data_IF_187008505465
#
_entry.id   IF_187008505465
#
_cell.length_a   1.000
_cell.length_b   1.000
_cell.length_c   1.000
_cell.angle_alpha   90.00
_cell.angle_beta   90.00
_cell.angle_gamma   90.00
#
_symmetry.space_group_name_H-M   'P 1'
#
loop_
_entity.id
_entity.type
_entity.pdbx_description
1 polymer ?
#
# COMPACT_ATOMS: atom_id res chain seq x y z
N UNK A 1 -2.70 64.30 26.17
CA UNK A 1 -3.94 64.60 26.41
C UNK A 1 -4.89 64.95 27.35
N UNK A 2 -3.90 65.65 28.11
CA UNK A 2 -5.26 66.22 29.13
C UNK A 2 -6.28 67.18 28.85
N UNK A 3 -5.28 68.32 27.86
CA UNK A 3 -5.88 69.41 26.88
C UNK A 3 -6.93 69.24 26.09
N UNK A 4 -7.05 67.96 25.64
CA UNK A 4 -7.96 67.41 24.33
C UNK A 4 -9.34 67.42 25.58
N UNK A 5 -9.24 66.68 26.48
CA UNK A 5 -10.24 65.66 27.48
C UNK A 5 -11.04 66.75 27.74
N UNK A 6 -10.05 68.14 28.38
CA UNK A 6 -10.55 69.69 28.71
C UNK A 6 -11.65 70.21 27.86
N UNK A 7 -11.70 69.86 26.31
CA UNK A 7 -12.66 70.73 25.39
C UNK A 7 -13.73 69.70 25.16
N UNK A 8 -13.90 68.29 25.87
CA UNK A 8 -15.07 67.77 25.57
C UNK A 8 -16.51 67.73 26.18
N UNK A 9 -17.43 67.60 25.76
CA UNK A 9 -18.99 68.14 26.00
C UNK A 9 -18.85 67.00 27.91
N UNK A 10 -19.84 67.59 28.56
CA UNK A 10 -19.51 66.84 30.22
C UNK A 10 -20.20 65.47 30.09
N UNK A 11 -21.18 65.16 28.99
CA UNK A 11 -21.52 63.60 28.87
C UNK A 11 -20.54 62.73 28.30
N UNK A 12 -19.70 63.30 27.30
CA UNK A 12 -18.26 62.06 26.94
C UNK A 12 -17.34 62.32 28.14
N UNK A 13 -16.86 63.11 29.02
CA UNK A 13 -16.30 63.13 29.28
C UNK A 13 -16.45 62.15 30.67
N UNK A 14 -18.34 61.56 30.90
CA UNK A 14 -18.76 60.93 32.18
C UNK A 14 -18.27 59.82 31.33
N UNK A 15 -19.10 59.56 30.06
CA UNK A 15 -18.85 58.09 29.06
C UNK A 15 -17.10 57.63 29.12
N UNK A 16 -16.33 58.48 29.31
CA UNK A 16 -15.23 58.03 29.16
C UNK A 16 -14.46 57.49 30.23
N UNK A 17 -14.80 58.44 31.01
CA UNK A 17 -14.45 58.20 32.71
C UNK A 17 -15.33 56.59 32.99
N UNK A 18 -16.63 56.43 32.98
CA UNK A 18 -16.96 55.25 33.01
C UNK A 18 -16.59 53.81 32.35
N UNK A 19 -16.22 54.27 31.09
CA UNK A 19 -15.77 52.83 30.55
C UNK A 19 -14.19 52.99 30.87
N UNK A 20 -13.65 53.69 31.03
CA UNK A 20 -11.59 53.92 31.71
C UNK A 20 -12.05 53.16 33.21
N UNK A 21 -13.26 53.26 34.07
CA UNK A 21 -13.20 52.64 35.07
C UNK A 21 -13.71 51.20 34.81
N UNK A 22 -14.70 50.75 34.26
CA UNK A 22 -15.09 49.51 33.65
C UNK A 22 -13.85 48.56 32.90
N UNK A 23 -13.11 49.17 32.25
CA UNK A 23 -12.20 48.68 31.77
C UNK A 23 -10.62 48.16 33.05
N UNK A 24 -10.92 49.44 33.50
CA UNK A 24 -9.54 49.05 34.89
C UNK A 24 -10.08 47.99 35.95
N UNK A 25 -11.06 47.83 36.54
CA UNK A 25 -11.62 46.82 36.88
C UNK A 25 -11.68 45.51 36.25
N UNK A 26 -11.63 45.69 34.88
CA UNK A 26 -12.29 44.15 33.99
C UNK A 26 -10.77 43.75 34.33
N UNK A 27 -9.71 44.78 34.39
CA UNK A 27 -8.04 43.77 34.19
C UNK A 27 -7.70 43.52 35.82
N UNK A 28 -8.27 43.84 36.44
CA UNK A 28 -7.60 43.51 38.32
C UNK A 28 -9.12 42.56 38.80
N UNK A 29 -10.48 42.36 37.92
CA UNK A 29 -11.08 41.21 38.43
C UNK A 29 -11.43 40.16 37.73
N UNK A 30 -11.00 40.29 36.29
CA UNK A 30 -10.79 39.05 35.48
C UNK A 30 -9.34 38.55 36.35
N UNK A 31 -10.06 36.68 36.71
CA UNK A 31 -8.54 36.38 37.38
C UNK A 31 -7.96 36.07 35.48
N UNK A 32 -6.38 35.92 36.17
CA UNK A 32 -4.99 35.77 35.61
C UNK A 32 -5.56 34.76 34.29
N UNK A 33 -5.53 34.68 33.19
CA UNK A 33 -6.03 33.47 32.21
C UNK A 33 -5.19 32.65 32.11
N UNK A 34 -4.18 32.52 32.58
CA UNK A 34 -2.73 31.34 33.10
C UNK A 34 -3.61 30.48 34.23
N UNK A 35 -3.87 31.20 35.42
CA UNK A 35 -4.86 30.47 36.23
C UNK A 35 -6.06 29.56 35.99
N UNK A 36 -6.43 30.11 35.36
CA UNK A 36 -7.83 28.77 34.15
C UNK A 36 -7.03 27.91 33.21
N UNK A 37 -5.83 28.04 33.10
CA UNK A 37 -4.73 26.37 32.47
C UNK A 37 -5.27 25.43 33.23
N UNK A 38 -6.39 25.30 33.67
CA UNK A 38 -6.67 23.23 34.07
C UNK A 38 -5.06 23.03 33.93
N UNK A 39 -4.28 22.20 34.98
CA UNK A 39 -3.56 21.41 34.54
C UNK A 39 -3.63 19.66 33.93
N UNK A 40 -4.83 19.78 32.90
CA UNK A 40 -4.88 19.45 31.79
C UNK A 40 -3.95 18.29 31.24
N UNK A 41 -3.07 17.66 31.37
CA UNK A 41 -2.04 16.98 31.54
C UNK A 41 -1.91 17.23 29.72
N UNK A 42 -2.09 18.16 28.54
CA UNK A 42 -1.87 18.61 27.63
C UNK A 42 -0.58 18.44 27.09
N UNK A 43 0.28 17.82 26.73
CA UNK A 43 1.93 18.08 26.52
C UNK A 43 1.87 18.55 25.06
N UNK A 44 2.98 19.82 25.72
CA UNK A 44 3.33 21.04 24.66
C UNK A 44 4.46 20.33 23.60
N UNK A 45 3.77 20.20 22.41
CA UNK A 45 5.12 19.77 21.61
C UNK A 45 6.42 20.95 21.40
N UNK A 46 7.46 19.60 21.69
CA UNK A 46 9.10 20.79 21.69
C UNK A 46 9.23 21.19 23.01
N UNK A 47 8.45 20.54 23.94
CA UNK A 47 8.95 20.58 25.12
C UNK A 47 9.28 19.54 26.08
N UNK A 48 10.50 19.47 26.67
CA UNK A 48 10.92 18.18 27.77
C UNK A 48 10.43 17.89 28.93
N UNK A 49 9.37 16.98 29.51
CA UNK A 49 8.74 16.65 30.36
C UNK A 49 9.97 15.50 31.24
N UNK A 50 10.04 15.61 32.17
CA UNK A 50 10.42 14.67 33.03
C UNK A 50 9.71 13.54 33.26
N UNK A 51 9.98 12.38 32.78
CA UNK A 51 9.57 11.29 33.19
C UNK A 51 9.97 10.68 34.47
N UNK A 52 8.89 10.80 35.40
CA UNK A 52 9.60 9.81 36.95
C UNK A 52 8.90 8.47 36.27
N UNK A 53 9.85 7.89 36.27
CA UNK A 53 9.75 6.10 35.78
C UNK A 53 10.34 5.43 37.53
N UNK A 54 8.71 5.07 38.42
CA UNK A 54 8.95 4.29 39.77
C UNK A 54 9.85 3.10 39.63
N UNK A 55 11.29 3.06 38.81
CA UNK A 55 11.21 1.81 38.78
C UNK A 55 11.31 0.45 39.34
N UNK A 56 10.81 0.87 40.80
CA UNK A 56 10.81 0.11 41.87
C UNK A 56 9.05 -0.82 41.92
N UNK A 57 8.12 0.12 40.73
CA UNK A 57 6.89 -0.93 40.48
C UNK A 57 7.12 -1.95 39.35
N UNK A 58 8.37 -1.44 38.24
CA UNK A 58 8.71 -2.69 37.62
C UNK A 58 9.33 -3.63 38.01
N UNK A 59 9.63 -3.95 38.96
CA UNK A 59 10.71 -4.99 39.47
C UNK A 59 9.27 -6.02 40.16
N UNK A 60 8.56 -5.34 40.72
CA UNK A 60 7.60 -6.26 41.69
C UNK A 60 6.44 -7.41 40.87
N UNK A 61 7.24 -7.90 40.11
CA UNK A 61 5.86 -9.00 39.26
C UNK A 61 6.89 -10.08 38.32
N UNK A 62 8.04 -11.12 38.80
CA UNK A 62 8.80 -12.05 38.08
C UNK A 62 9.05 -12.83 38.90
N UNK A 63 7.74 -13.43 39.74
CA UNK A 63 8.23 -15.54 40.13
C UNK A 63 8.62 -16.14 38.67
N UNK A 64 9.10 -15.56 37.81
CA UNK A 64 9.65 -16.13 37.05
C UNK A 64 10.85 -17.01 37.05
N UNK A 65 11.30 -17.70 37.47
CA UNK A 65 12.90 -18.77 37.76
C UNK A 65 13.68 -18.00 36.62
N UNK A 66 14.60 -18.02 37.47
CA UNK A 66 16.12 -16.98 36.70
C UNK A 66 16.00 -17.43 34.80
N UNK A 67 15.89 -16.86 34.56
CA UNK A 67 16.16 -17.26 32.69
C UNK A 67 17.55 -17.27 32.46
N UNK A 68 17.75 -18.42 32.13
CA UNK A 68 19.29 -18.68 32.34
C UNK A 68 19.88 -17.57 31.40
N UNK A 69 21.16 -16.93 31.58
CA UNK A 69 21.60 -16.09 30.74
C UNK A 69 22.32 -16.71 29.38
N UNK A 70 21.58 -16.39 28.25
CA UNK A 70 22.19 -17.28 27.22
C UNK A 70 22.94 -15.92 26.93
N UNK A 71 24.05 -16.75 26.15
CA UNK A 71 24.78 -16.55 25.56
C UNK A 71 24.20 -16.32 23.45
N UNK A 72 24.16 -14.97 22.91
CA UNK A 72 23.49 -15.36 22.07
C UNK A 72 24.36 -14.98 20.30
N UNK A 73 24.79 -15.83 20.21
CA UNK A 73 25.32 -15.49 18.48
C UNK A 73 24.63 -15.51 16.76
N UNK A 74 24.83 -14.16 16.03
CA UNK A 74 24.03 -13.91 14.90
C UNK A 74 24.95 -14.26 13.92
N UNK A 75 24.05 -15.10 12.90
CA UNK A 75 24.81 -15.28 11.68
C UNK A 75 23.54 -15.24 10.23
N UNK A 76 24.38 -14.73 9.41
CA UNK A 76 23.39 -14.41 8.55
C UNK A 76 23.92 -15.62 7.33
N UNK A 77 22.79 -15.82 6.57
CA UNK A 77 23.12 -16.94 5.76
C UNK A 77 23.64 -16.38 4.19
N UNK A 78 24.48 -17.18 3.74
CA UNK A 78 25.42 -16.61 2.74
C UNK A 78 25.21 -17.43 1.64
N UNK A 79 25.45 -17.10 -0.20
CA UNK A 79 25.16 -17.24 -1.07
C UNK A 79 24.85 -18.63 -1.26
N UNK A 80 24.45 -19.60 -1.20
CA UNK A 80 24.56 -21.15 -1.89
C UNK A 80 24.96 -21.63 -0.54
N UNK A 81 24.26 -21.26 0.97
CA UNK A 81 24.75 -21.49 2.27
C UNK A 81 23.05 -22.80 2.18
N UNK A 82 23.50 -24.03 2.41
CA UNK A 82 22.46 -24.45 2.83
C UNK A 82 22.42 -25.16 4.55
N UNK A 83 21.18 -25.27 5.01
CA UNK A 83 21.43 -25.27 6.28
C UNK A 83 22.30 -26.18 7.35
N UNK A 84 22.62 -27.38 6.45
CA UNK A 84 23.70 -28.21 7.22
C UNK A 84 25.26 -27.49 6.94
N UNK A 85 25.38 -27.39 6.09
CA UNK A 85 26.59 -26.02 6.19
C UNK A 85 26.46 -24.87 7.04
N UNK A 86 25.54 -24.35 7.17
CA UNK A 86 25.39 -23.28 8.12
C UNK A 86 25.85 -23.89 9.47
N UNK A 87 24.97 -25.05 9.91
CA UNK A 87 25.34 -25.63 11.62
C UNK A 87 26.94 -25.90 11.60
N UNK A 88 27.55 -26.71 10.81
CA UNK A 88 28.75 -26.89 10.62
C UNK A 88 29.34 -25.89 11.05
N UNK A 89 29.35 -24.74 10.11
CA UNK A 89 30.27 -23.10 10.19
C UNK A 89 30.33 -22.92 11.30
N UNK A 90 28.81 -22.93 12.81
CA UNK A 90 28.65 -22.40 13.81
C UNK A 90 29.10 -23.81 14.54
N UNK A 91 29.75 -24.87 14.47
CA UNK A 91 29.95 -25.95 15.32
C UNK A 91 29.30 -26.70 15.90
N UNK A 92 27.62 -26.62 14.94
CA UNK A 92 26.46 -27.32 16.00
C UNK A 92 26.58 -28.73 14.59
N UNK A 93 26.30 -29.98 15.51
CA UNK A 93 26.26 -31.18 14.88
C UNK A 93 25.27 -31.58 13.81
N UNK A 94 25.91 -32.62 12.89
CA UNK A 94 24.66 -32.67 11.92
C UNK A 94 23.54 -33.63 12.84
N UNK A 95 23.93 -33.83 13.95
CA UNK A 95 22.76 -34.80 14.37
C UNK A 95 21.88 -34.11 15.27
N UNK A 96 22.24 -32.87 15.71
CA UNK A 96 21.13 -31.73 16.23
C UNK A 96 20.38 -31.45 15.45
N UNK A 97 21.08 -31.16 14.10
CA UNK A 97 20.17 -30.60 12.84
C UNK A 97 19.11 -31.54 12.91
N UNK A 98 18.95 -33.02 12.52
CA UNK A 98 18.34 -34.12 12.04
C UNK A 98 17.55 -34.03 13.06
N UNK A 99 17.79 -33.57 14.25
CA UNK A 99 16.87 -33.73 15.32
C UNK A 99 15.80 -32.98 15.33
N UNK A 100 16.65 -31.60 15.30
CA UNK A 100 15.51 -30.29 15.26
C UNK A 100 14.28 -30.66 14.16
N UNK A 101 14.70 -30.86 12.65
CA UNK A 101 13.93 -31.27 11.39
C UNK A 101 12.79 -32.23 11.36
N UNK A 102 13.41 -33.39 12.56
CA UNK A 102 12.32 -34.19 13.03
C UNK A 102 11.20 -34.42 14.37
N UNK A 103 11.37 -33.09 14.77
CA UNK A 103 10.56 -32.06 15.64
C UNK A 103 8.84 -31.90 15.28
N UNK A 104 9.35 -31.26 14.45
CA UNK A 104 7.84 -30.78 13.77
C UNK A 104 7.69 -30.12 12.44
N UNK A 105 6.47 -29.71 12.12
CA UNK A 105 6.77 -29.70 10.54
C UNK A 105 6.91 -28.00 10.53
N UNK A 106 7.15 -27.33 11.36
CA UNK A 106 6.83 -25.99 11.03
C UNK A 106 8.28 -25.82 11.31
N UNK A 107 9.45 -26.32 12.42
CA UNK A 107 10.64 -26.37 12.61
C UNK A 107 11.57 -27.03 10.85
N UNK A 108 10.90 -28.43 10.82
CA UNK A 108 11.26 -28.28 9.42
C UNK A 108 11.54 -27.66 8.45
N UNK A 109 9.51 -26.70 8.09
CA UNK A 109 9.62 -25.45 7.17
C UNK A 109 10.46 -24.35 7.44
N UNK A 110 10.47 -23.76 8.59
CA UNK A 110 11.81 -22.98 8.62
C UNK A 110 13.35 -22.79 8.53
N UNK A 111 13.28 -24.50 8.70
CA UNK A 111 15.19 -24.54 8.55
C UNK A 111 15.49 -25.15 7.25
N UNK A 112 14.51 -25.92 6.60
CA UNK A 112 14.27 -25.88 5.22
C UNK A 112 14.71 -24.95 3.97
N UNK A 113 14.01 -23.99 4.33
CA UNK A 113 13.79 -22.93 3.15
C UNK A 113 14.80 -21.79 3.35
N UNK A 114 16.04 -22.03 4.05
CA UNK A 114 16.26 -20.65 4.18
C UNK A 114 17.08 -20.00 3.18
N UNK A 115 16.92 -18.76 3.03
CA UNK A 115 17.49 -17.68 1.93
C UNK A 115 18.29 -17.43 2.08
N UNK A 116 19.42 -16.76 1.35
CA UNK A 116 20.73 -16.03 1.45
C UNK A 116 19.97 -14.40 1.69
N UNK A 117 20.89 -14.06 3.05
CA UNK A 117 20.59 -12.70 4.02
C UNK A 117 19.38 -13.29 5.09
N UNK A 118 18.76 -14.38 5.03
CA UNK A 118 18.26 -14.86 6.99
C UNK A 118 19.06 -14.78 7.61
N UNK A 119 18.72 -13.94 9.14
CA UNK A 119 19.68 -13.68 10.04
C UNK A 119 18.99 -15.15 10.99
N UNK A 120 19.49 -15.48 11.38
CA UNK A 120 19.22 -16.60 12.83
C UNK A 120 20.67 -16.10 13.57
N UNK A 121 19.51 -16.02 15.30
CA UNK A 121 20.31 -16.01 16.22
C UNK A 121 20.31 -17.36 17.56
N UNK A 122 21.30 -18.01 17.68
CA UNK A 122 21.59 -18.97 18.53
C UNK A 122 22.04 -18.58 19.61
N UNK A 123 21.02 -19.00 21.02
CA UNK A 123 21.31 -18.88 21.86
C UNK A 123 22.05 -20.46 22.85
N UNK A 124 23.12 -19.92 23.81
CA UNK A 124 24.04 -21.22 23.99
C UNK A 124 23.91 -21.01 25.32
N UNK A 125 23.72 -22.08 26.06
CA UNK A 125 24.25 -22.11 27.60
C UNK A 125 25.37 -21.81 28.20
N UNK A 126 26.15 -22.05 29.27
CA UNK A 126 26.94 -22.38 30.16
C UNK A 126 27.81 -23.64 29.15
N UNK A 127 27.29 -24.66 29.11
CA UNK A 127 28.07 -25.87 28.60
C UNK A 127 28.46 -25.29 27.16
N UNK A 128 27.87 -24.52 26.28
CA UNK A 128 27.82 -24.48 25.07
C UNK A 128 26.64 -25.63 24.25
N UNK A 129 25.65 -25.89 25.06
CA UNK A 129 24.37 -26.40 24.41
C UNK A 129 23.46 -25.48 23.50
N UNK A 130 23.26 -25.64 22.79
CA UNK A 130 21.75 -24.95 22.21
C UNK A 130 20.57 -24.78 22.81
N UNK A 131 20.08 -24.19 23.50
CA UNK A 131 18.61 -23.76 24.21
C UNK A 131 18.00 -23.21 23.39
N UNK A 132 18.42 -21.77 22.80
CA UNK A 132 17.25 -21.39 21.62
C UNK A 132 17.88 -20.92 20.68
N UNK A 133 16.62 -20.91 19.29
CA UNK A 133 16.98 -20.54 18.10
C UNK A 133 16.12 -19.85 17.28
N UNK A 134 16.37 -18.63 17.07
CA UNK A 134 15.24 -17.17 16.74
C UNK A 134 15.65 -17.40 15.30
N UNK A 135 14.72 -17.25 13.73
CA UNK A 135 15.21 -16.96 12.53
C UNK A 135 13.71 -16.06 12.41
N UNK A 136 14.53 -14.43 12.49
CA UNK A 136 13.81 -13.35 11.71
C UNK A 136 12.79 -13.48 10.40
N UNK A 137 11.78 -13.64 10.64
CA UNK A 137 11.22 -13.46 9.34
C UNK A 137 10.61 -12.60 8.67
N UNK A 138 10.40 -11.44 9.58
CA UNK A 138 10.44 -10.10 8.86
C UNK A 138 10.07 -9.33 10.04
N UNK A 139 10.00 -7.67 9.85
CA UNK A 139 10.18 -6.66 11.22
C UNK A 139 9.73 -7.37 12.47
N UNK A 140 8.47 -8.08 12.21
CA UNK A 140 7.20 -8.16 13.48
C UNK A 140 7.24 -9.52 13.74
N UNK A 141 7.45 -10.33 12.81
CA UNK A 141 7.70 -11.69 13.15
C UNK A 141 8.86 -12.63 13.53
N UNK A 142 9.29 -13.22 14.44
CA UNK A 142 9.97 -14.18 14.51
C UNK A 142 9.64 -16.01 14.68
N UNK A 143 10.46 -16.30 14.29
CA UNK A 143 10.38 -18.06 14.74
C UNK A 143 11.46 -18.25 15.53
N UNK A 144 10.86 -18.97 16.98
CA UNK A 144 11.43 -19.52 18.01
C UNK A 144 11.62 -20.93 18.20
N UNK A 145 12.80 -21.07 18.15
CA UNK A 145 12.80 -23.00 18.88
C UNK A 145 13.68 -23.03 19.91
N UNK A 146 12.49 -23.50 20.84
CA UNK A 146 13.25 -23.86 22.22
C UNK A 146 13.20 -24.88 23.28
N UNK A 147 14.59 -25.60 23.66
CA UNK A 147 15.20 -26.77 23.92
C UNK A 147 14.63 -26.70 25.22
N UNK A 148 13.60 -27.64 25.44
CA UNK A 148 12.82 -28.11 26.55
C UNK A 148 13.35 -29.75 27.24
N UNK A 149 14.28 -29.80 28.59
CA UNK A 149 14.57 -31.32 28.78
C UNK A 149 15.45 -31.64 27.19
N UNK A 150 15.31 -33.26 27.17
CA UNK A 150 15.65 -33.59 25.78
C UNK A 150 14.59 -33.20 24.75
N UNK A 151 13.68 -32.41 24.20
CA UNK A 151 12.91 -32.12 22.95
C UNK A 151 12.81 -30.27 23.18
N UNK A 152 12.84 -30.51 21.54
CA UNK A 152 12.30 -28.92 21.34
C UNK A 152 11.09 -28.84 21.02
N UNK A 153 10.93 -27.38 21.34
CA UNK A 153 9.26 -27.17 20.87
C UNK A 153 9.38 -25.62 19.60
N UNK A 154 8.76 -25.34 19.35
CA UNK A 154 8.76 -24.11 18.22
C UNK A 154 7.13 -22.91 18.57
N UNK A 155 7.69 -21.63 18.47
CA UNK A 155 6.40 -20.75 18.64
C UNK A 155 6.82 -19.87 17.43
N UNK A 156 5.73 -19.09 16.91
CA UNK A 156 5.69 -17.99 15.98
C UNK A 156 5.75 -16.78 17.29
N UNK A 157 6.73 -15.77 17.09
CA UNK A 157 6.35 -14.53 17.96
C UNK A 157 6.28 -13.46 17.48
N UNK A 158 5.27 -12.90 17.81
CA UNK A 158 5.07 -11.62 16.52
C UNK A 158 4.33 -10.50 17.40
N UNK A 159 5.23 -8.74 17.23
CA UNK A 159 5.13 -7.77 17.94
C UNK A 159 3.74 -7.46 16.76
N UNK A 160 3.17 -6.59 17.71
CA UNK A 160 1.83 -5.85 17.41
C UNK A 160 2.48 -4.58 16.41
N UNK A 161 1.75 -4.29 15.33
CA UNK A 161 2.25 -3.71 13.97
C UNK A 161 0.75 -2.39 14.33
N UNK A 162 1.18 -1.61 14.72
CA UNK A 162 0.32 -0.20 14.62
C UNK A 162 0.88 0.95 13.83
N UNK A 163 -0.43 1.70 13.35
CA UNK A 163 -0.36 2.45 12.42
C UNK A 163 -0.50 3.48 12.53
N UNK A 164 0.25 4.97 11.89
CA UNK A 164 -0.25 5.88 12.06
C UNK A 164 0.15 6.53 10.93
N UNK A 165 -0.66 7.75 10.53
CA UNK A 165 -0.58 8.37 9.86
C UNK A 165 0.16 9.32 9.22
N UNK A 166 0.48 10.01 8.08
CA UNK A 166 2.02 10.47 7.34
C UNK A 166 1.46 11.14 6.48
N UNK A 167 2.15 12.12 6.31
CA UNK A 167 1.78 13.45 5.08
C UNK A 167 2.65 13.69 4.30
N UNK A 168 2.51 14.12 2.88
CA UNK A 168 3.39 14.37 1.92
C UNK A 168 2.63 15.22 1.12
N UNK A 169 3.33 16.32 0.23
CA UNK A 169 2.73 17.34 -0.77
C UNK A 169 4.31 17.51 -1.63
N UNK A 170 4.01 17.51 -3.05
CA UNK A 170 4.69 18.73 -3.73
C UNK A 170 4.37 19.46 -4.72
N UNK A 171 4.76 20.33 -5.25
CA UNK A 171 4.34 21.54 -6.44
C UNK A 171 5.29 21.12 -7.72
N UNK A 172 4.74 20.13 -8.35
CA UNK A 172 5.46 19.70 -9.67
C UNK A 172 6.53 20.96 -10.70
N UNK A 173 7.87 21.07 -10.47
CA UNK A 173 8.31 21.90 -10.87
C UNK A 173 9.19 21.11 -12.45
N UNK A 174 9.02 19.97 -12.82
CA UNK A 174 9.55 19.49 -13.90
C UNK A 174 8.90 17.52 -14.48
N UNK A 175 8.61 16.96 -13.17
CA UNK A 175 7.85 15.81 -13.52
C UNK A 175 7.07 15.41 -12.34
N UNK A 176 6.29 14.55 -12.50
CA UNK A 176 5.41 13.67 -11.50
C UNK A 176 6.36 13.10 -10.70
N UNK A 177 7.27 12.18 -11.29
CA UNK A 177 8.20 11.40 -10.61
C UNK A 177 9.22 11.93 -9.66
N UNK A 178 10.13 13.15 -9.92
CA UNK A 178 11.07 13.73 -9.37
C UNK A 178 9.89 14.72 -7.90
N UNK A 179 9.08 15.25 -8.39
CA UNK A 179 8.23 15.69 -7.37
C UNK A 179 7.57 14.64 -6.34
N UNK A 180 7.58 13.99 -6.59
CA UNK A 180 7.12 12.64 -5.40
C UNK A 180 8.73 11.83 -4.84
N UNK A 181 9.35 11.59 -5.49
CA UNK A 181 10.99 11.43 -4.79
C UNK A 181 11.14 12.81 -4.03
N UNK A 182 11.35 14.08 -4.07
CA UNK A 182 11.33 15.18 -3.43
C UNK A 182 10.63 15.32 -2.23
N UNK A 183 8.99 14.88 -2.72
CA UNK A 183 8.20 14.77 -1.36
C UNK A 183 8.71 14.00 0.04
N UNK A 184 9.16 12.84 -0.51
CA UNK A 184 10.17 11.56 0.17
C UNK A 184 8.99 10.53 0.21
N UNK A 185 8.57 10.69 -1.13
CA UNK A 185 7.47 9.06 -1.53
C UNK A 185 8.12 7.75 -1.68
N UNK A 186 8.28 6.75 -1.60
CA UNK A 186 8.91 5.55 -2.39
C UNK A 186 8.21 5.37 -3.56
N UNK A 187 8.88 4.79 -4.59
CA UNK A 187 8.65 4.47 -5.77
C UNK A 187 7.38 3.50 -5.82
N UNK A 188 6.80 2.87 -4.95
CA UNK A 188 5.36 2.35 -4.65
C UNK A 188 4.43 3.52 -4.71
N UNK A 189 4.72 4.07 -3.51
CA UNK A 189 4.01 5.53 -3.22
C UNK A 189 3.37 6.20 -4.74
N UNK A 190 4.65 6.32 -5.23
CA UNK A 190 4.66 7.21 -6.69
C UNK A 190 3.71 6.27 -7.57
N UNK A 191 3.61 5.29 -7.78
CA UNK A 191 3.14 4.29 -8.61
C UNK A 191 1.84 3.83 -8.46
N UNK A 192 1.31 4.06 -7.03
CA UNK A 192 -0.19 3.69 -6.70
C UNK A 192 -0.61 5.34 -6.62
N UNK A 193 0.01 6.47 -6.42
CA UNK A 193 -0.82 7.73 -6.53
C UNK A 193 -0.93 7.93 -8.51
N UNK A 194 -0.07 7.28 -9.35
CA UNK A 194 -0.36 7.64 -10.48
C UNK A 194 -1.31 6.75 -11.09
N UNK A 195 -1.66 5.49 -10.05
CA UNK A 195 -2.49 4.76 -10.43
C UNK A 195 -3.84 4.82 -10.04
N UNK A 196 -4.17 5.56 -9.09
CA UNK A 196 -5.28 6.01 -8.74
C UNK A 196 -5.84 7.09 -9.25
N UNK A 197 -5.46 8.35 -9.74
CA UNK A 197 -5.37 9.30 -10.78
C UNK A 197 -5.05 8.76 -12.20
N UNK A 198 -4.62 7.83 -12.89
CA UNK A 198 -4.68 7.28 -14.22
C UNK A 198 -5.87 7.46 -14.96
N UNK A 199 -6.91 7.33 -14.11
CA UNK A 199 -8.07 7.39 -15.15
C UNK A 199 -8.67 8.95 -15.85
N UNK A 200 -8.05 9.44 -15.12
CA UNK A 200 -8.50 10.87 -15.23
C UNK A 200 -7.36 11.80 -15.72
N UNK A 201 -6.21 11.17 -15.39
CA UNK A 201 -4.87 12.58 -15.72
C UNK A 201 -4.13 11.23 -16.01
N UNK A 202 -3.73 11.66 -17.66
CA UNK A 202 -2.62 11.02 -18.44
C UNK A 202 -1.38 11.35 -17.57
N UNK A 203 -0.68 10.62 -16.89
CA UNK A 203 0.68 11.31 -16.28
C UNK A 203 1.84 11.89 -17.13
N UNK A 204 1.92 11.19 -18.57
CA UNK A 204 2.45 10.90 -19.46
C UNK A 204 2.65 12.22 -20.39
N UNK A 205 1.66 12.49 -20.66
CA UNK A 205 1.06 13.74 -21.62
C UNK A 205 0.65 15.24 -20.91
N UNK A 206 -0.52 15.01 -19.54
CA UNK A 206 -1.73 16.17 -19.10
C UNK A 206 -0.60 16.58 -18.06
N UNK A 207 0.47 16.49 -17.50
CA UNK A 207 1.39 16.78 -16.72
C UNK A 207 2.19 18.09 -16.55
N UNK A 208 1.56 19.15 -15.73
CA UNK A 208 2.48 20.67 -16.11
C UNK A 208 3.15 21.19 -15.04
N UNK A 209 3.73 22.02 -15.46
CA UNK A 209 4.61 23.05 -13.93
C UNK A 209 3.21 23.46 -13.45
N UNK A 210 3.53 23.85 -11.95
CA UNK A 210 2.57 23.96 -10.73
C UNK A 210 1.73 23.17 -10.76
N UNK A 211 1.01 22.25 -11.14
CA UNK A 211 0.63 21.02 -11.24
C UNK A 211 1.27 20.53 -9.33
N UNK A 212 0.00 19.60 -8.52
CA UNK A 212 0.50 19.27 -7.10
C UNK A 212 -0.39 18.25 -7.13
N UNK A 213 0.21 17.71 -5.55
CA UNK A 213 -0.91 16.99 -5.10
C UNK A 213 -0.28 16.70 -3.18
N UNK A 214 -1.26 15.87 -2.91
CA UNK A 214 -1.43 15.90 -1.31
C UNK A 214 -1.17 14.78 -1.32
N UNK A 215 -0.65 14.12 -0.12
CA UNK A 215 -1.11 13.02 0.32
C UNK A 215 -1.51 12.37 1.58
N UNK A 216 -2.75 11.99 2.08
CA UNK A 216 -2.40 11.34 3.75
C UNK A 216 -2.41 9.34 2.97
N UNK A 217 -0.85 9.31 4.16
CA UNK A 217 -0.99 8.04 3.80
C UNK A 217 -0.98 7.24 5.40
N UNK A 218 -0.58 6.10 5.36
CA UNK A 218 0.08 4.91 6.95
C UNK A 218 1.24 4.47 6.53
N UNK A 219 1.42 4.85 8.00
CA UNK A 219 3.13 4.38 8.35
C UNK A 219 2.83 2.89 9.39
N UNK A 220 3.88 2.08 8.73
CA UNK A 220 3.58 0.62 9.80
C UNK A 220 4.49 0.83 11.18
N UNK A 221 4.36 0.86 11.91
CA UNK A 221 4.87 1.03 13.20
C UNK A 221 5.30 -0.06 14.42
N UNK A 222 6.35 -0.70 15.08
CA UNK A 222 6.96 -1.62 16.08
C UNK A 222 7.09 -0.69 16.63
N UNK A 223 7.16 -1.44 18.04
CA UNK A 223 8.04 -0.35 19.12
C UNK A 223 8.54 0.69 19.12
N UNK A 224 7.65 1.88 18.21
CA UNK A 224 7.90 3.06 18.12
C UNK A 224 8.67 3.34 16.60
N UNK A 225 9.24 2.24 16.16
CA UNK A 225 10.04 2.26 14.96
C UNK A 225 8.97 2.01 13.41
N UNK A 226 9.15 3.05 12.55
CA UNK A 226 8.56 2.95 11.33
C UNK A 226 9.51 1.56 10.48
N UNK A 227 8.33 0.91 10.34
CA UNK A 227 9.25 -0.50 9.65
C UNK A 227 8.51 -0.55 7.91
N UNK A 228 8.30 0.39 7.60
CA UNK A 228 7.57 0.44 5.89
C UNK A 228 6.55 1.19 6.08
N UNK A 229 5.70 1.68 4.84
CA UNK A 229 4.94 2.70 4.19
C UNK A 229 3.94 1.67 3.95
N UNK A 230 2.45 2.38 4.70
CA UNK A 230 1.15 1.50 4.22
C UNK A 230 0.56 1.80 2.93
N UNK A 231 -1.06 2.01 2.87
CA UNK A 231 -1.20 2.54 1.72
C UNK A 231 -1.50 3.70 1.91
N UNK A 232 -2.14 4.58 0.59
CA UNK A 232 -2.65 5.79 0.65
C UNK A 232 -4.14 5.67 1.13
N UNK A 233 -4.10 6.73 2.43
CA UNK A 233 -5.54 6.92 2.72
C UNK A 233 -6.42 7.79 2.25
N UNK A 234 -6.02 9.00 1.74
CA UNK A 234 -6.71 9.96 1.09
C UNK A 234 -5.40 10.76 0.43
N UNK A 235 -6.04 11.13 -0.86
CA UNK A 235 -5.23 11.93 -2.33
C UNK A 235 -5.67 13.24 -2.53
N UNK A 236 -5.68 14.48 -2.45
CA UNK A 236 -5.68 15.40 -3.72
C UNK A 236 -4.79 15.54 -4.86
N UNK A 237 -4.85 15.45 -6.20
CA UNK A 237 -4.55 15.94 -7.25
C UNK A 237 -4.66 17.13 -7.66
N UNK A 238 -4.06 18.63 -7.76
CA UNK A 238 -4.55 19.51 -8.90
C UNK A 238 -3.99 19.21 -10.49
N UNK A 239 -4.00 19.77 -11.28
CA UNK A 239 -4.08 18.88 -12.52
C UNK A 239 -4.49 19.96 -13.87
N UNK A 240 -3.52 21.11 -14.26
CA UNK A 240 -4.35 22.35 -14.86
C UNK A 240 -5.04 22.91 -14.75
N UNK A 241 -5.83 23.04 -13.05
CA UNK A 241 -6.32 24.39 -12.31
C UNK A 241 -7.74 23.52 -11.90
N UNK A 242 -7.39 22.33 -12.49
CA UNK A 242 -8.80 20.68 -11.79
C UNK A 242 -8.15 20.51 -10.59
N UNK A 243 -9.03 20.33 -9.90
CA UNK A 243 -8.94 19.28 -8.58
C UNK A 243 -9.62 17.83 -8.82
N UNK A 244 -8.67 17.01 -8.36
CA UNK A 244 -9.11 15.63 -8.52
C UNK A 244 -9.02 14.91 -6.64
N UNK A 245 -10.00 14.24 -6.06
CA UNK A 245 -9.82 13.89 -4.99
C UNK A 245 -9.95 12.16 -4.78
N UNK A 246 -9.12 11.39 -3.90
CA UNK A 246 -9.23 10.12 -4.06
C UNK A 246 -9.48 9.48 -2.20
N UNK A 247 -10.18 8.98 -2.16
CA UNK A 247 -10.20 8.84 -0.43
C UNK A 247 -10.30 6.89 -0.68
N UNK A 248 -9.65 6.09 0.22
CA UNK A 248 -9.65 4.64 0.33
C UNK A 248 -10.70 4.38 0.92
N UNK A 249 -11.44 3.05 0.23
CA UNK A 249 -12.49 2.56 1.00
C UNK A 249 -12.18 1.26 2.14
N UNK A 250 -12.04 1.33 3.16
CA UNK A 250 -11.24 0.06 3.52
C UNK A 250 -12.13 -1.41 3.60
N UNK A 251 -13.39 -0.94 3.43
CA UNK A 251 -14.23 -2.08 3.01
C UNK A 251 -14.35 -3.18 1.67
N UNK A 252 -13.90 -2.20 0.40
CA UNK A 252 -13.73 -2.51 -0.65
C UNK A 252 -11.83 -2.50 -1.11
N UNK A 253 -11.40 -1.69 -0.35
CA UNK A 253 -9.99 -1.54 -1.21
C UNK A 253 -9.62 -0.65 -2.04
N UNK A 254 -10.88 -0.59 -2.24
CA UNK A 254 -10.95 0.70 -3.65
C UNK A 254 -11.15 1.88 -3.56
N UNK A 255 -10.77 2.84 -4.26
CA UNK A 255 -10.27 4.59 -4.49
C UNK A 255 -12.05 4.69 -4.72
N UNK A 256 -12.33 5.67 -4.00
CA UNK A 256 -13.76 6.59 -4.47
C UNK A 256 -13.12 8.05 -4.63
N UNK A 257 -13.84 9.11 -5.16
CA UNK A 257 -13.49 10.58 -4.91
C UNK A 257 -14.66 10.83 -3.45
N UNK A 258 -14.86 11.82 -3.51
CA UNK A 258 -15.34 12.60 -2.24
C UNK A 258 -16.80 12.05 -2.47
N UNK A 259 -17.63 12.36 -3.26
CA UNK A 259 -18.96 11.75 -3.06
C UNK A 259 -19.52 9.73 -3.69
N UNK A 260 -18.24 9.48 -3.62
CA UNK A 260 -18.08 8.00 -3.27
C UNK A 260 -18.24 7.29 -5.24
N UNK A 261 -18.10 8.11 -5.91
CA UNK A 261 -17.75 7.41 -7.14
C UNK A 261 -16.69 6.98 -7.60
N UNK A 262 -16.27 5.79 -8.62
CA UNK A 262 -14.66 5.12 -8.52
C UNK A 262 -13.97 5.69 -9.23
N UNK A 263 -12.81 5.53 -8.78
CA UNK A 263 -11.90 6.34 -9.57
C UNK A 263 -11.03 5.43 -10.26
N UNK A 264 -11.21 4.30 -10.80
CA UNK A 264 -10.95 3.70 -11.66
C UNK A 264 -12.00 3.04 -12.71
N UNK A 265 -11.32 2.68 -13.87
CA UNK A 265 -12.41 2.27 -14.90
C UNK A 265 -12.35 0.54 -14.46
N UNK A 266 -14.12 -0.01 -15.04
CA UNK A 266 -14.12 -1.64 -14.62
C UNK A 266 -13.24 -1.82 -15.36
N UNK A 267 -12.34 -1.98 -16.78
CA UNK A 267 -11.61 -2.49 -16.92
C UNK A 267 -10.21 -1.79 -17.90
N UNK A 268 -9.08 -2.51 -17.59
CA UNK A 268 -7.51 -2.28 -18.27
C UNK A 268 -7.81 -1.90 -19.82
N UNK A 269 -7.40 -1.24 -20.39
CA UNK A 269 -7.20 -1.42 -21.56
C UNK A 269 -6.13 -2.03 -22.48
N UNK A 270 -4.86 -2.06 -21.52
CA UNK A 270 -4.11 -3.45 -21.94
C UNK A 270 -3.86 -3.91 -20.87
N UNK A 271 -4.23 -5.25 -21.27
CA UNK A 271 -3.90 -6.37 -19.40
C UNK A 271 -2.81 -6.78 -19.34
N UNK A 272 -0.82 -5.69 -19.93
CA UNK A 272 -0.07 -6.34 -20.20
C UNK A 272 0.67 -5.18 -20.18
N UNK A 273 2.09 -5.51 -19.64
CA UNK A 273 3.31 -4.54 -19.81
C UNK A 273 3.48 -4.70 -21.12
N UNK A 274 3.66 -4.04 -22.38
CA UNK A 274 3.91 -4.21 -23.97
C UNK A 274 5.33 -3.41 -24.33
N UNK A 275 6.15 -4.14 -25.21
CA UNK A 275 6.84 -3.12 -25.61
C UNK A 275 5.75 -2.20 -26.98
N UNK A 276 5.18 -3.08 -27.68
CA UNK A 276 4.55 -2.76 -28.92
C UNK A 276 3.39 -3.28 -28.91
N UNK A 277 2.23 -2.61 -29.59
CA UNK A 277 1.01 -3.06 -30.65
C UNK A 277 2.01 -4.04 -31.97
N UNK A 278 1.89 -4.83 -32.08
CA UNK A 278 1.92 -5.21 -33.57
C UNK A 278 0.68 -5.61 -34.48
N UNK A 279 -0.21 -5.76 -34.34
CA UNK A 279 -1.51 -5.44 -34.77
C UNK A 279 -2.30 -4.93 -34.31
N UNK A 280 -3.39 -4.57 -34.76
CA UNK A 280 -4.24 -3.57 -34.31
C UNK A 280 -6.15 -4.70 -34.72
N UNK A 281 -6.53 -4.12 -33.58
CA UNK A 281 -8.40 -4.48 -34.21
C UNK A 281 -8.29 -4.28 -35.54
N UNK A 282 -8.90 -5.06 -36.44
CA UNK A 282 -9.40 -4.59 -38.02
C UNK A 282 -10.58 -5.69 -38.36
N UNK A 283 -11.80 -5.38 -38.18
CA UNK A 283 -13.07 -6.28 -38.47
C UNK A 283 -12.63 -6.44 -40.02
N UNK A 284 -12.82 -5.98 -40.84
CA UNK A 284 -12.23 -5.89 -42.08
C UNK A 284 -11.31 -6.11 -43.09
N UNK A 285 -10.21 -6.65 -42.15
CA UNK A 285 -8.85 -6.74 -42.72
C UNK A 285 -8.64 -7.83 -43.86
N UNK A 286 -7.94 -7.15 -45.32
CA UNK A 286 -8.03 -7.57 -46.11
C UNK A 286 -6.58 -8.75 -46.16
N UNK A 287 -6.55 -9.79 -46.51
CA UNK A 287 -5.44 -10.70 -46.96
C UNK A 287 -4.58 -10.05 -48.14
N UNK A 288 -3.46 -9.53 -47.95
CA UNK A 288 -2.89 -8.95 -48.82
C UNK A 288 -2.42 -9.94 -50.26
N UNK A 289 -2.70 -11.15 -50.53
CA UNK A 289 -2.42 -12.06 -51.50
C UNK A 289 -3.42 -12.53 -52.16
N UNK A 290 -4.51 -13.21 -50.88
CA UNK A 290 -5.78 -13.59 -51.59
C UNK A 290 -6.64 -12.77 -51.88
N UNK A 291 -6.92 -11.46 -50.46
CA UNK A 291 -7.82 -10.05 -51.16
C UNK A 291 -9.27 -10.88 -49.99
N UNK A 292 -9.20 -11.35 -49.59
CA UNK A 292 -10.55 -12.32 -48.97
C UNK A 292 -10.47 -11.56 -47.19
N UNK A 293 -11.42 -11.51 -46.97
CA UNK A 293 -11.23 -10.73 -45.62
C UNK A 293 -11.34 -11.63 -44.43
N UNK A 294 -10.34 -11.38 -43.71
CA UNK A 294 -10.03 -11.89 -42.06
C UNK A 294 -9.92 -11.34 -41.76
N UNK A 295 -11.43 -10.78 -40.60
CA UNK A 295 -11.17 -10.31 -39.76
C UNK A 295 -10.04 -10.12 -38.52
N UNK A 296 -9.54 -9.41 -37.66
CA UNK A 296 -8.64 -9.34 -37.11
C UNK A 296 -8.94 -8.62 -35.44
N UNK A 297 -9.58 -10.02 -34.83
CA UNK A 297 -10.97 -10.03 -33.92
C UNK A 297 -10.49 -9.30 -32.46
N UNK A 298 -8.98 -9.05 -31.98
CA UNK A 298 -8.63 -8.39 -30.91
C UNK A 298 -7.32 -7.39 -31.28
N UNK A 299 -6.57 -7.30 -30.25
CA UNK A 299 -4.87 -6.46 -30.59
C UNK A 299 -4.08 -7.12 -29.81
N UNK A 300 -2.76 -6.90 -30.70
CA UNK A 300 -2.05 -7.87 -31.00
C UNK A 300 -0.29 -7.07 -29.56
N UNK A 301 -0.24 -7.61 -28.74
CA UNK A 301 0.70 -7.17 -27.56
C UNK A 301 1.91 -7.64 -27.92
N UNK A 302 3.21 -7.50 -28.13
CA UNK A 302 4.39 -8.13 -27.90
C UNK A 302 5.15 -7.51 -26.49
N UNK A 303 5.49 -8.67 -26.21
CA UNK A 303 6.49 -8.42 -24.94
C UNK A 303 7.15 -9.83 -25.34
N UNK A 304 8.02 -9.43 -24.07
CA UNK A 304 9.24 -10.88 -23.78
C UNK A 304 8.24 -11.86 -23.48
N UNK A 305 8.69 -13.38 -23.43
CA UNK A 305 7.49 -14.54 -23.45
C UNK A 305 8.52 -14.88 -21.47
N UNK A 306 7.20 -14.79 -20.97
CA UNK A 306 7.25 -14.36 -20.23
C UNK A 306 6.78 -12.88 -19.12
N UNK A 307 6.00 -12.38 -19.73
CA UNK A 307 5.55 -11.18 -19.05
C UNK A 307 4.04 -11.93 -18.53
N UNK A 308 4.29 -11.25 -17.55
CA UNK A 308 2.57 -11.40 -16.75
C UNK A 308 1.45 -11.21 -17.77
N UNK A 309 0.55 -11.50 -17.18
CA UNK A 309 -0.54 -10.73 -18.05
C UNK A 309 -1.91 -10.96 -17.35
N UNK A 310 -2.49 -10.04 -17.25
CA UNK A 310 -3.23 -9.82 -16.15
C UNK A 310 -5.08 -9.62 -16.57
N UNK A 311 -5.76 -10.15 -15.82
CA UNK A 311 -7.22 -9.94 -15.95
C UNK A 311 -7.52 -8.24 -16.09
N UNK A 312 -8.16 -8.05 -17.23
CA UNK A 312 -8.51 -6.65 -17.34
C UNK A 312 -9.44 -6.22 -16.78
N UNK A 313 -10.41 -7.16 -15.61
CA UNK A 313 -11.65 -6.54 -15.31
C UNK A 313 -12.05 -7.53 -14.11
N UNK A 314 -12.61 -7.65 -12.82
CA UNK A 314 -13.11 -8.62 -11.99
C UNK A 314 -14.16 -9.56 -12.61
N UNK A 315 -13.77 -10.32 -12.66
CA UNK A 315 -14.72 -11.19 -13.42
C UNK A 315 -14.77 -12.64 -12.40
N UNK A 316 -15.08 -13.71 -13.49
CA UNK A 316 -15.30 -15.15 -13.37
C UNK A 316 -14.33 -15.68 -14.82
N UNK A 317 -13.51 -16.55 -14.41
CA UNK A 317 -12.64 -17.48 -15.66
C UNK A 317 -14.05 -18.01 -16.21
N UNK A 318 -14.68 -17.96 -17.48
CA UNK A 318 -15.58 -18.96 -18.12
C UNK A 318 -14.75 -19.81 -18.95
N UNK A 319 -13.29 -19.81 -19.52
CA UNK A 319 -12.82 -20.95 -20.20
C UNK A 319 -11.43 -20.57 -19.60
N UNK A 320 -10.87 -21.94 -18.90
CA UNK A 320 -9.22 -21.82 -19.52
C UNK A 320 -8.92 -23.09 -19.80
N UNK A 321 -8.06 -23.75 -21.07
CA UNK A 321 -7.80 -24.81 -21.97
C UNK A 321 -6.81 -23.91 -23.18
N UNK A 322 -6.72 -25.62 -23.86
CA UNK A 322 -5.83 -25.37 -25.12
C UNK A 322 -6.25 -25.52 -25.92
N UNK A 323 -6.28 -25.21 -27.26
CA UNK A 323 -6.78 -25.93 -28.33
C UNK A 323 -5.41 -25.22 -29.44
N UNK A 324 -5.44 -25.66 -30.60
CA UNK A 324 -4.31 -25.95 -31.65
C UNK A 324 -4.39 -24.44 -32.44
N UNK A 325 -5.96 -23.76 -32.31
CA UNK A 325 -5.66 -21.79 -33.11
C UNK A 325 -5.36 -21.19 -31.82
N UNK A 326 -6.03 -21.05 -30.70
CA UNK A 326 -5.53 -20.01 -29.70
C UNK A 326 -4.66 -20.59 -28.55
N UNK A 327 -3.84 -21.96 -28.89
CA UNK A 327 -3.00 -22.04 -27.59
C UNK A 327 -3.55 -22.19 -26.74
N UNK A 328 -2.77 -22.35 -25.70
CA UNK A 328 -3.22 -21.93 -24.16
C UNK A 328 -4.28 -20.76 -24.10
N UNK A 329 -5.27 -20.54 -23.60
CA UNK A 329 -6.47 -19.54 -23.52
C UNK A 329 -7.00 -19.10 -22.05
N UNK A 330 -7.20 -17.86 -21.81
CA UNK A 330 -8.47 -17.44 -20.89
C UNK A 330 -9.12 -16.29 -21.05
N UNK A 331 -10.73 -17.14 -20.77
CA UNK A 331 -12.05 -16.03 -21.13
C UNK A 331 -12.37 -15.92 -19.62
N UNK A 332 -12.54 -14.52 -19.67
CA UNK A 332 -13.31 -13.68 -18.14
C UNK A 332 -14.04 -13.42 -18.95
N UNK A 333 -15.18 -13.61 -18.17
CA UNK A 333 -16.88 -13.06 -17.96
C UNK A 333 -16.87 -11.79 -16.84
N UNK A 334 -16.90 -10.62 -16.90
CA UNK A 334 -17.23 -9.67 -16.02
C UNK A 334 -18.35 -9.41 -15.82
N UNK A 335 -19.34 -9.77 -16.77
CA UNK A 335 -20.90 -9.21 -16.44
C UNK A 335 -21.68 -10.16 -17.72
N UNK A 336 -22.51 -9.82 -18.17
CA UNK A 336 -23.71 -10.25 -18.74
C UNK A 336 -23.38 -9.53 -20.09
N UNK A 337 -22.33 -8.36 -19.70
CA UNK A 337 -22.40 -7.50 -21.32
C UNK A 337 -20.85 -7.83 -21.71
N UNK A 338 -19.92 -7.74 -20.93
CA UNK A 338 -18.45 -7.57 -21.17
C UNK A 338 -17.64 -9.23 -20.68
N UNK A 339 -17.05 -9.54 -22.00
CA UNK A 339 -16.25 -10.44 -21.74
C UNK A 339 -15.00 -10.13 -22.24
N UNK A 340 -13.65 -10.66 -21.73
CA UNK A 340 -12.05 -10.56 -22.23
C UNK A 340 -11.43 -12.01 -22.35
N UNK A 341 -10.85 -11.79 -23.64
CA UNK A 341 -9.83 -13.43 -23.91
C UNK A 341 -9.02 -12.82 -24.10
N UNK A 342 -8.09 -13.73 -23.85
CA UNK A 342 -6.70 -13.76 -23.80
C UNK A 342 -5.45 -14.93 -24.47
N UNK A 343 -5.11 -15.16 -25.23
CA UNK A 343 -4.80 -16.20 -26.13
C UNK A 343 -3.28 -16.46 -26.30
N UNK A 344 -2.98 -17.19 -26.56
CA UNK A 344 -1.46 -17.80 -27.07
C UNK A 344 -0.38 -17.90 -26.51
N UNK A 345 -0.92 -17.95 -24.70
CA UNK A 345 -0.66 -18.13 -23.48
C UNK A 345 0.94 -19.07 -23.05
N UNK A 346 2.26 -18.48 -22.83
CA UNK A 346 2.98 -20.02 -22.36
C UNK A 346 2.07 -20.75 -20.97
N UNK A 347 1.85 -19.96 -20.01
CA UNK A 347 1.00 -20.88 -18.39
C UNK A 347 -0.16 -20.16 -18.93
N UNK A 348 -0.81 -20.88 -18.70
CA UNK A 348 -2.19 -20.41 -17.75
C UNK A 348 -1.98 -20.46 -16.13
N UNK A 349 -2.22 -19.51 -15.17
CA UNK A 349 -2.25 -19.47 -13.53
C UNK A 349 -3.64 -19.33 -13.32
N UNK A 350 -4.54 -19.74 -13.87
CA UNK A 350 -6.11 -19.72 -13.30
C UNK A 350 -7.19 -20.44 -14.27
N UNK A 351 -8.37 -21.26 -13.40
CA UNK A 351 -9.12 -22.58 -13.53
C UNK A 351 -10.50 -21.71 -13.83
N UNK A 352 -10.84 -22.79 -14.51
CA UNK A 352 -12.63 -22.41 -15.22
C UNK A 352 -13.34 -22.21 -13.84
N UNK A 353 -14.48 -20.72 -13.44
CA UNK A 353 -15.10 -20.96 -12.32
C UNK A 353 -14.22 -20.35 -11.25
N UNK A 354 -13.08 -19.58 -11.52
CA UNK A 354 -12.45 -19.15 -10.29
C UNK A 354 -12.63 -17.74 -10.95
N UNK A 355 -12.79 -16.99 -9.45
CA UNK A 355 -13.14 -15.33 -9.39
C UNK A 355 -11.67 -15.08 -9.42
N UNK A 356 -12.10 -14.20 -10.48
CA UNK A 356 -10.49 -13.11 -10.54
C UNK A 356 -10.50 -11.14 -10.19
N UNK A 357 -9.53 -10.64 -9.88
CA UNK A 357 -9.60 -9.23 -9.56
C UNK A 357 -9.02 -8.73 -10.78
N UNK A 358 -9.24 -7.27 -11.16
CA UNK A 358 -8.32 -6.44 -12.18
C UNK A 358 -7.42 -6.79 -11.37
N UNK A 359 -6.41 -6.49 -13.20
CA UNK A 359 -4.32 -6.72 -12.73
C UNK A 359 -4.45 -7.77 -11.80
N UNK A 360 -5.23 -8.82 -11.72
CA UNK A 360 -4.62 -10.06 -11.45
C UNK A 360 -3.97 -11.15 -12.39
N UNK A 361 -2.52 -11.48 -11.60
CA UNK A 361 -2.29 -12.52 -12.83
C UNK A 361 -2.72 -13.58 -13.20
N UNK A 362 -3.06 -13.75 -14.48
CA UNK A 362 -3.66 -14.62 -14.97
C UNK A 362 -3.15 -15.88 -15.73
N UNK A 363 -1.78 -15.61 -16.24
CA UNK A 363 -0.76 -16.25 -17.12
C UNK A 363 0.41 -15.41 -17.28
N UNK A 364 0.82 -16.44 -18.27
CA UNK A 364 2.50 -15.24 -19.42
C UNK A 364 2.23 -15.12 -20.70
N UNK A 365 2.86 -14.40 -20.96
CA UNK A 365 2.66 -14.37 -22.56
C UNK A 365 3.48 -15.52 -22.81
N UNK A 366 3.49 -16.16 -24.30
CA UNK A 366 3.73 -17.30 -25.25
C UNK A 366 3.82 -17.29 -26.58
N UNK A 367 3.27 -17.99 -27.27
CA UNK A 367 3.29 -18.38 -28.42
C UNK A 367 2.73 -19.25 -28.95
N UNK A 368 1.61 -19.93 -28.10
CA UNK A 368 1.47 -21.23 -28.35
C UNK A 368 -0.17 -21.06 -29.38
N UNK A 369 -0.07 -22.21 -30.26
CA UNK A 369 -1.60 -22.22 -30.71
C UNK A 369 -0.74 -21.52 -32.33
N UNK A 370 -1.67 -21.23 -33.14
CA UNK A 370 -1.53 -20.76 -34.48
C UNK A 370 -0.68 -19.56 -34.11
N UNK A 371 0.51 -19.54 -34.36
CA UNK A 371 0.72 -18.23 -34.39
C UNK A 371 2.46 -17.84 -35.14
N UNK A 372 2.93 -16.56 -35.74
CA UNK A 372 4.32 -16.25 -36.27
C UNK A 372 5.06 -16.00 -35.44
N UNK A 373 4.64 -15.92 -34.57
CA UNK A 373 5.69 -15.48 -33.05
C UNK A 373 5.44 -15.15 -31.66
N UNK A 374 5.60 -14.81 -30.46
CA UNK A 374 5.47 -14.70 -29.31
C UNK A 374 4.62 -13.06 -29.26
N UNK A 375 3.06 -13.19 -29.06
CA UNK A 375 2.51 -11.86 -28.65
C UNK A 375 0.88 -12.87 -27.62
N UNK A 376 0.72 -11.95 -27.08
CA UNK A 376 -0.64 -11.69 -26.45
C UNK A 376 -1.75 -10.92 -27.61
N UNK A 377 -2.65 -12.28 -28.03
CA UNK A 377 -4.11 -12.33 -28.92
C UNK A 377 -5.29 -11.46 -27.21
N UNK A 378 -5.24 -10.07 -27.62
CA UNK A 378 -6.40 -9.87 -26.64
C UNK A 378 -7.53 -9.42 -27.17
N UNK A 379 -8.91 -9.69 -26.80
CA UNK A 379 -9.58 -9.67 -27.29
C UNK A 379 -10.74 -8.82 -26.40
N UNK A 380 -11.65 -8.01 -26.72
CA UNK A 380 -12.62 -7.01 -25.75
C UNK A 380 -14.08 -7.33 -26.14
N UNK A 381 -14.70 -7.96 -25.89
CA UNK A 381 -16.52 -8.40 -26.37
C UNK A 381 -17.48 -7.41 -25.34
N UNK A 382 -18.44 -6.36 -26.10
CA UNK A 382 -19.70 -6.27 -25.48
C UNK A 382 -20.75 -6.90 -26.15
N UNK A 383 -21.84 -7.21 -25.57
CA UNK A 383 -22.39 -8.09 -25.79
C UNK A 383 -22.93 -9.33 -26.93
N UNK A 384 -21.64 -9.81 -26.65
CA UNK A 384 -20.98 -10.84 -27.51
C UNK A 384 -20.09 -9.95 -28.80
N UNK A 385 -20.13 -8.81 -28.64
CA UNK A 385 -19.59 -8.39 -30.23
C UNK A 385 -18.50 -8.00 -29.88
N UNK A 386 -17.33 -8.16 -30.79
CA UNK A 386 -15.77 -7.49 -30.93
C UNK A 386 -15.80 -6.13 -31.09
N UNK A 387 -14.73 -5.47 -30.21
CA UNK A 387 -14.45 -3.94 -29.84
C UNK A 387 -13.41 -4.08 -30.12
N UNK A 388 -12.80 -2.70 -30.43
CA UNK A 388 -11.76 -2.32 -30.31
C UNK A 388 -11.19 -1.61 -28.45
N UNK A 389 -10.46 -3.04 -27.90
CA UNK A 389 -10.09 -2.59 -26.71
C UNK A 389 -9.53 -0.83 -26.71
N UNK A 390 -8.68 -0.72 -27.21
CA UNK A 390 -7.84 0.66 -27.62
C UNK A 390 -8.40 1.71 -27.12
N UNK A 391 -9.94 1.63 -27.90
CA UNK A 391 -10.99 2.98 -28.34
C UNK A 391 -12.15 2.43 -27.82
N UNK A 392 -13.06 1.85 -27.29
CA UNK A 392 -13.94 1.48 -26.69
C UNK A 392 -14.47 2.28 -25.68
N UNK A 393 -15.64 2.72 -25.34
CA UNK A 393 -15.93 3.38 -24.10
C UNK A 393 -15.76 2.45 -23.09
N UNK A 394 -15.01 2.38 -22.11
CA UNK A 394 -15.27 1.52 -20.97
C UNK A 394 -15.97 2.08 -20.31
N UNK A 395 -16.60 1.38 -19.31
CA UNK A 395 -17.64 1.64 -18.33
C UNK A 395 -16.86 1.73 -17.07
N UNK A 396 -17.09 2.78 -16.00
CA UNK A 396 -16.01 3.31 -14.89
C UNK A 396 -16.94 1.68 -14.09
N UNK A 397 -15.63 1.49 -12.99
CA UNK A 397 -16.55 0.53 -11.83
C UNK A 397 -17.60 1.17 -10.66
N UNK A 398 -18.48 0.40 -10.69
CA UNK A 398 -19.37 0.41 -10.05
C UNK A 398 -18.88 1.27 -8.53
N UNK A 399 -19.67 2.54 -8.70
CA UNK A 399 -19.48 3.66 -7.61
C UNK A 399 -20.54 3.07 -6.28
N UNK A 400 -20.39 3.78 -4.82
CA UNK A 400 -20.56 3.02 -4.14
C UNK A 400 -22.63 3.57 -4.24
N UNK A 401 -23.83 3.27 -3.58
CA UNK A 401 -24.78 3.42 -3.54
C UNK A 401 -25.33 3.14 -2.06
N UNK A 402 -26.57 3.46 -1.89
CA UNK A 402 -27.10 3.55 -0.45
C UNK A 402 -25.92 3.32 0.85
N UNK A 403 -26.78 2.57 1.62
CA UNK A 403 -25.79 2.73 3.26
C UNK A 403 -24.36 2.72 2.91
N UNK A 404 -23.61 2.40 1.71
CA UNK A 404 -22.59 1.95 1.81
C UNK A 404 -21.53 3.34 1.37
N UNK A 405 -22.36 4.27 0.44
CA UNK A 405 -22.38 4.89 -0.12
C UNK A 405 -22.39 6.02 1.21
N UNK A 406 -23.02 6.22 2.06
CA UNK A 406 -23.25 7.20 3.06
C UNK A 406 -22.49 7.06 4.06
N UNK A 407 -22.01 6.03 3.93
CA UNK A 407 -21.07 5.30 5.62
C UNK A 407 -19.42 6.15 4.56
N UNK A 408 -19.29 5.99 3.69
CA UNK A 408 -18.09 6.27 2.85
C UNK A 408 -18.01 7.68 3.01
N UNK A 409 -19.30 8.57 2.30
CA UNK A 409 -18.67 10.54 2.63
C UNK A 409 -18.15 10.68 4.03
N UNK A 410 -18.96 10.11 5.09
CA UNK A 410 -18.41 10.44 6.43
C UNK A 410 -17.58 10.01 6.63
N UNK A 411 -16.39 8.97 6.02
CA UNK A 411 -15.11 8.68 6.53
C UNK A 411 -14.50 9.26 6.15
N UNK A 412 -15.03 9.41 4.21
CA UNK A 412 -14.17 10.66 3.77
C UNK A 412 -13.89 11.85 3.81
N UNK A 413 -14.68 12.38 4.49
CA UNK A 413 -14.89 14.05 5.31
C UNK A 413 -13.72 13.78 6.26
N UNK A 414 -13.70 13.20 6.98
CA UNK A 414 -12.83 13.07 8.21
C UNK A 414 -11.25 12.57 7.49
N UNK A 415 -10.78 12.08 6.45
CA UNK A 415 -10.19 11.59 6.03
C UNK A 415 -9.56 12.46 5.38
N UNK A 416 -10.14 13.40 4.12
CA UNK A 416 -9.83 14.67 3.81
C UNK A 416 -9.57 16.22 4.70
N UNK A 417 -10.35 16.07 5.74
CA UNK A 417 -10.34 17.28 6.79
C UNK A 417 -8.69 16.60 7.35
N UNK A 418 -8.69 15.05 7.91
CA UNK A 418 -7.14 15.40 8.62
C UNK A 418 -6.14 15.53 7.31
N UNK A 419 -6.03 15.35 6.09
CA UNK A 419 -4.87 15.35 5.10
C UNK A 419 -4.63 17.11 5.30
N UNK A 420 -5.66 18.03 5.26
CA UNK A 420 -5.69 19.45 5.45
C UNK A 420 -5.58 19.82 6.73
N UNK A 421 -5.18 19.37 7.70
CA UNK A 421 -4.79 19.86 8.72
C UNK A 421 -3.14 19.24 9.30
N UNK A 422 -2.88 18.16 8.29
CA UNK A 422 -1.71 17.83 8.01
C UNK A 422 -0.85 18.68 7.67
N UNK A 423 -0.77 19.06 6.49
CA UNK A 423 -0.58 20.17 5.70
C UNK A 423 -0.13 21.16 6.31
N UNK A 424 -1.46 21.98 6.97
CA UNK A 424 -1.46 22.81 7.47
C UNK A 424 -0.27 22.90 9.24
N UNK A 425 -0.09 21.99 9.78
CA UNK A 425 0.91 22.04 10.51
C UNK A 425 1.84 21.65 10.28
N UNK A 426 2.52 21.00 9.04
CA UNK A 426 3.80 20.90 8.46
C UNK A 426 4.20 22.00 7.37
N UNK A 427 3.20 23.36 7.24
CA UNK A 427 3.49 24.42 6.68
C UNK A 427 3.87 25.74 7.43
N UNK A 428 3.90 25.14 8.53
CA UNK A 428 4.25 26.22 10.09
C UNK A 428 5.36 25.77 10.88
N UNK A 429 5.89 24.77 9.88
CA UNK A 429 7.49 24.16 10.58
C UNK A 429 8.53 24.61 9.83
#
# INVERSE_FOLDING_TARGET
MLSIFARLPILHRAFIAFFSAIIFVAIFLLPDVNSLRDDSGALVVGKHYPLTINASALISSSDAPPTAVLNWEKYTVRSGESTSVLFERIGLSYRLLITLLNTNNDIKKQLSNLRPGDVLQFGFDENNDLIQLKRQLSAFESFKITKSGDSFSSSFDKKEVAYQYNYAEANITSNFWNAGVNAGLTANQIMELAGIFGWDIDFALDIRKNDSFKILYQEKVVEGEVIGRGKIMAAVFKNQGDSFTAVLDDKTGNYYDENGRAMKKAFLRSPIDFRRVTSNFNPTRRHPVTGKVRAHRGTDYAAPVGTPIWAAGDGIVQKSGYNQFNGNYVFIRHSNTYITKYLHMKRRMVKTGQRVKQGQTIGTLGGTGRVTGPHLHYEFLVNGVHKNARTVKLPQSKSLTGKAKATFIANSEIRLNNLERYGQLLATN
#
